data_IF_043565683971
#
_entry.id   IF_043565683971
#
_cell.length_a   1.000
_cell.length_b   1.000
_cell.length_c   1.000
_cell.angle_alpha   90.00
_cell.angle_beta   90.00
_cell.angle_gamma   90.00
#
_symmetry.space_group_name_H-M   'P 1'
#
loop_
_entity.id
_entity.type
_entity.pdbx_description
1 polymer ?
#
# COMPACT_ATOMS: atom_id res chain seq x y z
N UNK A 1 -15.17 11.52 -4.15
CA UNK A 1 -13.79 12.16 -5.17
C UNK A 1 -13.95 12.23 -6.24
N UNK A 2 -14.05 10.99 -7.28
CA UNK A 2 -14.04 11.39 -8.92
C UNK A 2 -15.70 12.26 -9.05
N UNK A 3 -16.87 12.32 -8.27
CA UNK A 3 -18.41 12.77 -8.46
C UNK A 3 -18.15 14.55 -8.11
N UNK A 4 -16.97 14.56 -7.16
CA UNK A 4 -16.64 16.16 -6.67
C UNK A 4 -15.08 17.17 -7.35
N UNK A 5 -14.19 16.31 -7.93
CA UNK A 5 -13.19 16.48 -8.54
C UNK A 5 -13.56 16.03 -10.41
N UNK A 6 -14.33 16.13 -10.70
CA UNK A 6 -14.56 15.48 -11.80
C UNK A 6 -13.79 14.10 -12.15
N UNK A 7 -12.95 13.45 -12.05
CA UNK A 7 -11.62 12.41 -12.13
C UNK A 7 -10.72 12.62 -10.89
N UNK A 8 -9.84 11.19 -11.32
CA UNK A 8 -8.93 10.55 -10.65
C UNK A 8 -7.98 10.65 -11.03
N UNK A 9 -6.54 11.39 -10.87
CA UNK A 9 -5.42 10.68 -11.65
C UNK A 9 -4.47 9.87 -11.11
N UNK A 10 -4.49 10.30 -9.80
CA UNK A 10 -3.46 9.92 -9.13
C UNK A 10 -3.56 9.25 -8.00
N UNK A 11 -3.18 8.36 -7.64
CA UNK A 11 -3.41 7.33 -6.05
C UNK A 11 -2.20 7.33 -5.55
N UNK A 12 -1.93 7.88 -4.46
CA UNK A 12 -0.70 7.46 -3.75
C UNK A 12 -0.97 6.78 -2.12
N UNK A 13 -0.88 5.88 -2.23
CA UNK A 13 -1.06 5.20 -0.64
C UNK A 13 -0.08 5.17 0.39
N UNK A 14 -0.43 5.67 1.16
CA UNK A 14 1.07 5.58 2.66
C UNK A 14 0.43 5.21 3.70
N UNK A 15 -1.00 4.32 3.60
CA UNK A 15 -1.56 4.22 4.72
C UNK A 15 -0.82 2.87 5.54
N UNK A 16 -0.36 2.75 6.75
CA UNK A 16 0.62 1.37 7.21
C UNK A 16 0.60 1.63 8.51
N UNK A 17 0.59 0.83 9.25
CA UNK A 17 1.29 0.51 10.78
C UNK A 17 2.27 -0.42 11.16
N UNK A 18 3.34 0.14 11.85
CA UNK A 18 4.16 -0.56 12.40
C UNK A 18 4.50 -0.73 13.59
N UNK A 19 3.83 -1.93 14.13
CA UNK A 19 3.84 -2.08 15.65
C UNK A 19 4.52 -2.59 16.26
N UNK A 20 6.01 -1.91 17.56
CA UNK A 20 7.01 -2.91 18.23
C UNK A 20 6.73 -4.19 18.53
N UNK A 21 7.11 -4.98 17.99
CA UNK A 21 6.95 -6.58 18.64
C UNK A 21 8.02 -7.02 17.08
N UNK A 22 8.98 -8.10 17.90
CA UNK A 22 9.34 -9.08 17.33
C UNK A 22 8.63 -9.92 17.19
N UNK A 23 9.15 -11.16 16.40
CA UNK A 23 7.61 -12.45 15.86
C UNK A 23 8.39 -13.30 17.24
N UNK A 24 9.30 -13.70 18.00
CA UNK A 24 9.65 -13.67 19.47
C UNK A 24 9.99 -12.45 20.74
N UNK A 25 9.43 -12.50 21.83
CA UNK A 25 10.04 -11.44 23.18
C UNK A 25 9.76 -12.55 23.70
N UNK A 26 10.92 -12.13 24.75
CA UNK A 26 11.44 -12.83 25.94
C UNK A 26 10.92 -14.76 26.23
N UNK A 27 11.36 -15.19 25.02
CA UNK A 27 10.86 -16.93 24.72
C UNK A 27 9.12 -17.10 23.94
N UNK A 28 8.92 -15.95 23.99
CA UNK A 28 7.33 -16.05 23.53
C UNK A 28 7.03 -15.53 22.09
N UNK A 29 6.05 -17.03 21.64
CA UNK A 29 6.03 -15.95 20.29
C UNK A 29 4.87 -14.48 20.52
N UNK A 30 4.72 -13.89 19.76
CA UNK A 30 4.13 -12.75 19.23
C UNK A 30 2.82 -13.36 19.06
N UNK A 31 1.54 -12.80 20.13
CA UNK A 31 -0.12 -12.63 19.93
C UNK A 31 -0.13 -12.04 18.54
N UNK A 32 -0.62 -12.98 17.79
CA UNK A 32 -1.39 -12.73 16.15
C UNK A 32 -2.06 -11.67 15.85
N UNK A 33 -3.05 -11.24 17.16
CA UNK A 33 -3.98 -9.89 16.73
C UNK A 33 -3.46 -8.63 16.44
N UNK A 34 -2.14 -8.34 16.78
CA UNK A 34 -1.52 -7.24 16.04
C UNK A 34 -1.28 -7.29 14.45
N UNK A 35 -0.32 -8.88 14.49
CA UNK A 35 -0.31 -8.68 13.13
C UNK A 35 -1.40 -9.28 12.25
N UNK A 36 -2.48 -9.44 12.30
CA UNK A 36 -3.52 -9.53 11.79
C UNK A 36 -4.12 -8.00 11.36
N UNK A 37 -3.40 -7.75 12.43
CA UNK A 37 -3.97 -5.78 11.97
C UNK A 37 -3.47 -4.83 11.28
N UNK A 38 -2.49 -5.55 11.12
CA UNK A 38 -1.63 -4.86 10.29
C UNK A 38 -1.53 -5.10 8.99
N UNK A 39 -1.38 -6.70 8.95
CA UNK A 39 -2.33 -7.39 7.69
C UNK A 39 -3.48 -6.87 7.35
N UNK A 40 -4.44 -6.71 7.94
CA UNK A 40 -5.78 -5.76 7.28
C UNK A 40 -5.64 -4.24 6.87
N UNK A 41 -4.89 -3.60 7.87
CA UNK A 41 -4.33 -1.89 7.11
C UNK A 41 -3.55 -2.13 5.98
N UNK A 42 -2.20 -2.93 6.07
CA UNK A 42 -1.56 -2.53 4.99
C UNK A 42 -1.56 -3.20 3.89
N UNK A 43 -2.17 -4.57 3.67
CA UNK A 43 -2.46 -5.21 2.85
C UNK A 43 -3.73 -4.98 1.86
N UNK A 44 -5.09 -5.38 3.22
CA UNK A 44 -6.21 -5.38 2.86
C UNK A 44 -7.10 -3.96 2.35
N UNK A 45 -6.46 -3.41 3.51
CA UNK A 45 -6.76 -1.46 3.18
C UNK A 45 -6.20 -1.36 1.67
N UNK A 46 -4.78 -1.59 1.64
CA UNK A 46 -4.29 -0.98 0.48
C UNK A 46 -4.88 -1.37 -1.16
N UNK A 47 -5.43 -3.00 -0.80
CA UNK A 47 -5.75 -3.46 -2.37
C UNK A 47 -7.09 -2.97 -2.47
N UNK A 48 -7.90 -2.45 -1.27
CA UNK A 48 -9.22 -1.82 -1.06
C UNK A 48 -9.21 -0.21 -2.03
N UNK A 49 -8.10 0.29 -1.12
CA UNK A 49 -8.24 1.61 -1.94
C UNK A 49 -7.61 1.43 -3.57
N UNK A 50 -6.64 0.70 -4.33
CA UNK A 50 -6.32 0.27 -4.88
C UNK A 50 -7.04 0.23 -6.06
N UNK A 51 -8.31 -1.03 -5.89
CA UNK A 51 -9.08 -1.23 -6.75
C UNK A 51 -10.16 -0.31 -7.08
N UNK A 52 -10.66 0.86 -5.89
CA UNK A 52 -11.47 1.94 -6.42
C UNK A 52 -10.93 2.94 -7.12
N UNK A 53 -9.77 3.39 -6.48
CA UNK A 53 -9.18 4.30 -7.79
C UNK A 53 -8.78 3.94 -9.08
N UNK A 54 -8.61 2.56 -9.46
CA UNK A 54 -8.22 1.94 -10.84
C UNK A 54 -9.81 1.63 -11.65
N UNK A 55 -10.43 1.50 -10.65
CA UNK A 55 -12.04 1.45 -11.37
C UNK A 55 -12.04 3.07 -11.68
N UNK A 56 -11.64 4.14 -10.81
CA UNK A 56 -12.05 5.04 -11.74
C UNK A 56 -11.07 5.46 -12.76
N UNK A 57 -9.93 5.36 -12.68
CA UNK A 57 -9.09 5.86 -13.29
C UNK A 57 -9.61 4.96 -15.00
N UNK A 58 -9.90 3.81 -14.99
CA UNK A 58 -9.72 3.14 -16.41
C UNK A 58 -11.28 3.60 -17.09
N UNK A 59 -11.82 4.65 -16.61
CA UNK A 59 -13.17 5.44 -17.18
C UNK A 59 -12.50 6.73 -17.80
N UNK A 60 -11.25 7.43 -17.08
CA UNK A 60 -10.57 8.38 -17.73
C UNK A 60 -10.00 7.99 -19.15
N UNK A 61 -10.45 9.26 -20.40
CA UNK A 61 -9.70 9.62 -21.41
C UNK A 61 -8.33 8.88 -21.21
N UNK A 62 -7.40 8.46 -22.10
CA UNK A 62 -6.12 8.25 -21.97
C UNK A 62 -5.43 9.24 -22.48
N UNK A 63 -4.27 9.82 -21.69
CA UNK A 63 -3.13 10.74 -21.98
C UNK A 63 -2.31 10.30 -23.34
N UNK A 64 -1.33 11.49 -23.25
CA UNK A 64 -0.31 11.09 -24.81
C UNK A 64 0.48 9.86 -24.89
N UNK A 65 0.93 9.35 -23.25
CA UNK A 65 1.57 7.99 -23.84
C UNK A 65 0.70 6.92 -23.87
N UNK A 66 -0.59 6.97 -23.15
CA UNK A 66 -1.67 5.79 -23.35
C UNK A 66 -2.10 5.54 -22.06
N UNK A 67 -1.75 6.01 -21.38
CA UNK A 67 -2.02 6.08 -19.86
C UNK A 67 -3.20 6.80 -19.27
N UNK A 68 -3.76 6.28 -18.40
CA UNK A 68 -5.24 6.59 -17.68
C UNK A 68 -5.09 7.09 -16.19
N UNK A 69 -4.06 6.53 -15.97
CA UNK A 69 -3.89 7.09 -14.48
C UNK A 69 -2.47 6.70 -13.82
N UNK A 70 -2.25 7.06 -12.59
CA UNK A 70 -0.79 6.44 -11.78
C UNK A 70 -0.94 6.12 -10.61
N UNK A 71 -1.13 4.85 -10.25
CA UNK A 71 -1.23 4.13 -8.82
C UNK A 71 0.67 4.28 -7.99
N UNK A 72 0.58 4.96 -6.51
CA UNK A 72 2.53 4.62 -5.93
C UNK A 72 2.03 4.07 -4.81
N UNK A 73 2.45 2.65 -3.94
CA UNK A 73 1.91 1.98 -2.98
C UNK A 73 2.99 2.31 -2.10
N UNK A 74 3.35 2.72 -1.30
CA UNK A 74 4.15 2.81 -0.21
C UNK A 74 4.04 0.92 0.45
N UNK A 75 5.14 0.27 -0.27
CA UNK A 75 5.26 -1.31 0.17
C UNK A 75 6.54 -1.23 1.58
N UNK A 76 6.07 -1.22 3.10
CA UNK A 76 6.75 -1.24 4.13
C UNK A 76 5.53 -2.87 4.85
N UNK A 77 6.21 -3.62 4.53
CA UNK A 77 5.90 -4.86 5.07
C UNK A 77 7.31 -5.13 6.53
N UNK A 78 6.87 -5.15 7.37
CA UNK A 78 7.79 -5.17 8.44
C UNK A 78 9.15 -4.34 8.76
N UNK A 79 9.35 -3.45 9.49
CA UNK A 79 10.49 -2.92 10.23
C UNK A 79 10.78 -3.66 11.09
N UNK A 80 11.61 -4.48 11.33
CA UNK A 80 11.99 -5.21 12.94
C UNK A 80 13.67 -5.33 12.73
N UNK A 81 14.46 -4.69 13.58
CA UNK A 81 15.55 -5.07 13.45
C UNK A 81 16.53 -6.64 13.31
N UNK A 82 15.05 -7.62 13.98
CA UNK A 82 15.18 -8.49 14.08
C UNK A 82 15.41 -9.20 12.51
N UNK A 83 15.09 -8.92 11.29
CA UNK A 83 15.42 -9.32 10.14
C UNK A 83 16.57 -9.04 8.65
N UNK A 84 17.77 -8.80 9.65
CA UNK A 84 18.81 -8.41 8.90
C UNK A 84 18.80 -7.44 7.58
N UNK A 85 18.31 -6.29 8.01
CA UNK A 85 17.53 -5.22 6.66
C UNK A 85 19.11 -4.65 5.86
N UNK A 86 19.44 -4.83 4.64
CA UNK A 86 19.48 -4.30 3.58
C UNK A 86 18.12 -3.42 2.75
N UNK A 87 18.04 -1.97 3.21
CA UNK A 87 16.61 -0.81 2.85
C UNK A 87 16.64 -1.05 1.44
N UNK A 88 16.12 -1.70 0.36
CA UNK A 88 16.26 -0.86 -0.75
C UNK A 88 14.85 -0.47 -1.29
N UNK A 89 14.52 1.43 -1.39
CA UNK A 89 13.77 2.02 -1.58
C UNK A 89 12.47 1.63 -2.84
N UNK A 90 11.26 2.20 -2.56
CA UNK A 90 10.48 2.27 -4.26
C UNK A 90 10.95 1.96 -5.52
N UNK A 91 10.39 0.18 -5.57
CA UNK A 91 10.93 -0.13 -7.16
C UNK A 91 9.27 -0.52 -7.81
N UNK A 92 8.71 0.12 -8.05
CA UNK A 92 7.55 0.55 -9.33
C UNK A 92 6.44 1.62 -9.43
N UNK A 93 6.37 2.54 -9.56
CA UNK A 93 5.08 2.72 -10.40
C UNK A 93 4.40 2.47 -11.80
N UNK A 94 3.08 1.95 -11.27
CA UNK A 94 2.38 1.10 -12.66
C UNK A 94 1.35 2.45 -13.24
N UNK A 95 2.14 1.91 -14.69
CA UNK A 95 1.29 2.99 -15.30
C UNK A 95 -0.52 2.18 -15.94
N UNK A 96 -1.43 2.76 -15.85
CA UNK A 96 -2.39 2.24 -16.33
C UNK A 96 -2.80 2.55 -17.87
#
# INVERSE_FOLDING_TARGET
>A
MAEHFGRIDVCVDVAGISPPRGAVAQGRAAPLDLFRKTVDIDVVGAFDVLRHAVAAMSRNDPGPDGERGLVALAASFMENELLNGEVVRLERATRL
#
